data_IF_045024798489
#
_entry.id   IF_045024798489
#
_cell.length_a   1.000
_cell.length_b   1.000
_cell.length_c   1.000
_cell.angle_alpha   90.00
_cell.angle_beta   90.00
_cell.angle_gamma   90.00
#
_symmetry.space_group_name_H-M   'P 1'
#
loop_
_entity.id
_entity.type
_entity.pdbx_description
1 polymer ?
#
# COMPACT_ATOMS: atom_id res chain seq x y z
N UNK A 1 -24.03 19.66 34.67
CA UNK A 1 -24.82 19.23 33.06
C UNK A 1 -23.63 20.35 32.08
N UNK A 2 -22.90 19.64 31.41
CA UNK A 2 -21.80 20.61 30.15
C UNK A 2 -22.25 19.37 29.30
N UNK A 3 -23.04 20.22 28.05
CA UNK A 3 -23.77 19.74 27.19
C UNK A 3 -22.03 20.09 25.98
N UNK A 4 -21.68 18.88 25.27
CA UNK A 4 -20.73 18.65 24.56
C UNK A 4 -21.19 19.14 23.24
N UNK A 5 -20.41 20.21 22.45
CA UNK A 5 -20.78 20.65 21.20
C UNK A 5 -20.43 19.69 20.09
N UNK A 6 -21.61 18.81 19.67
CA UNK A 6 -20.64 18.01 18.48
C UNK A 6 -20.72 19.11 17.15
N UNK A 7 -19.78 19.08 16.89
CA UNK A 7 -19.18 19.38 15.41
C UNK A 7 -19.68 18.93 14.27
N UNK A 8 -20.51 19.78 13.36
CA UNK A 8 -21.14 18.79 12.28
C UNK A 8 -20.34 19.41 11.15
N UNK A 9 -19.34 18.36 10.77
CA UNK A 9 -18.74 18.71 9.15
C UNK A 9 -17.17 17.83 9.47
N UNK A 10 -17.26 17.02 9.35
CA UNK A 10 -16.32 15.89 9.26
C UNK A 10 -16.61 15.20 7.66
N UNK A 11 -17.19 14.94 6.61
CA UNK A 11 -17.14 14.81 5.41
C UNK A 11 -16.04 14.11 4.89
N UNK A 12 -15.69 12.62 5.66
CA UNK A 12 -14.56 11.83 5.37
C UNK A 12 -14.39 12.01 3.39
N UNK A 13 -12.99 13.41 3.63
CA UNK A 13 -12.49 12.84 2.14
C UNK A 13 -12.01 11.13 1.53
N UNK A 14 -12.83 11.56 0.24
CA UNK A 14 -12.52 10.27 -0.45
C UNK A 14 -10.92 9.50 -0.80
N UNK A 15 -10.52 8.39 -0.06
CA UNK A 15 -8.83 8.57 -0.19
C UNK A 15 -9.04 8.17 -1.73
N UNK A 16 -7.44 8.43 -2.13
CA UNK A 16 -7.01 9.16 -3.75
C UNK A 16 -6.73 7.66 -4.56
N UNK A 17 -6.33 6.70 -3.25
CA UNK A 17 -6.95 5.19 -3.62
C UNK A 17 -7.77 4.61 -4.38
N UNK A 18 -9.26 5.08 -3.66
CA UNK A 18 -10.92 4.86 -3.66
C UNK A 18 -11.03 5.48 -5.10
N UNK A 19 -10.48 6.79 -5.24
CA UNK A 19 -10.72 7.37 -6.69
C UNK A 19 -10.74 6.89 -7.65
N UNK A 20 -9.28 6.49 -7.64
CA UNK A 20 -8.48 5.60 -8.63
C UNK A 20 -9.00 4.11 -9.02
N UNK A 21 -9.63 3.39 -7.74
CA UNK A 21 -10.20 1.99 -7.89
C UNK A 21 -11.66 2.17 -8.73
N UNK A 22 -12.46 3.25 -7.88
CA UNK A 22 -13.82 3.52 -8.64
C UNK A 22 -13.83 4.06 -10.35
N UNK A 23 -12.46 4.87 -10.84
CA UNK A 23 -12.67 5.43 -11.89
C UNK A 23 -12.32 3.88 -13.17
N UNK A 24 -11.20 2.67 -12.45
CA UNK A 24 -10.87 1.70 -12.99
C UNK A 24 -12.39 0.86 -13.17
N UNK A 25 -13.09 0.53 -12.18
CA UNK A 25 -14.19 -0.04 -12.07
C UNK A 25 -15.08 0.90 -13.09
N UNK A 26 -15.26 1.99 -12.97
CA UNK A 26 -16.52 2.85 -14.15
C UNK A 26 -15.98 2.56 -15.65
N UNK A 27 -14.81 2.48 -15.79
CA UNK A 27 -13.93 2.76 -17.08
C UNK A 27 -14.22 1.09 -17.71
N UNK A 28 -14.74 0.18 -16.93
CA UNK A 28 -14.82 -1.33 -16.91
C UNK A 28 -13.75 -2.07 -17.78
N UNK A 29 -14.11 -2.67 -19.17
CA UNK A 29 -13.31 -3.19 -20.00
C UNK A 29 -12.49 -2.16 -21.13
N UNK A 30 -12.73 -0.78 -20.86
CA UNK A 30 -11.78 0.06 -21.62
C UNK A 30 -10.83 0.34 -20.92
N UNK A 31 -10.85 0.22 -19.91
CA UNK A 31 -9.81 0.33 -19.03
C UNK A 31 -9.41 2.40 -18.80
N UNK A 32 -8.15 2.29 -18.26
CA UNK A 32 -7.59 3.99 -18.31
C UNK A 32 -6.09 4.03 -18.68
N UNK A 33 -6.24 5.59 -19.08
CA UNK A 33 -4.94 5.68 -20.34
C UNK A 33 -3.99 6.32 -18.78
N UNK A 34 -2.53 6.02 -18.85
CA UNK A 34 -1.95 6.67 -17.16
C UNK A 34 -1.80 8.44 -17.27
N UNK A 35 -2.21 9.30 -18.49
CA UNK A 35 -2.61 10.44 -18.62
C UNK A 35 -4.62 10.89 -17.25
N UNK A 36 -5.32 9.67 -17.92
CA UNK A 36 -6.42 10.03 -17.40
C UNK A 36 -6.29 9.49 -16.02
N UNK A 37 -5.29 8.69 -15.75
CA UNK A 37 -5.20 8.11 -13.92
C UNK A 37 -4.39 9.77 -12.99
N UNK A 38 -3.39 10.14 -14.05
CA UNK A 38 -2.95 11.07 -13.72
C UNK A 38 -3.83 12.52 -13.22
N UNK A 39 -4.66 12.71 -13.95
CA UNK A 39 -6.00 13.79 -13.97
C UNK A 39 -6.79 13.48 -12.01
N UNK A 40 -6.81 11.98 -11.89
CA UNK A 40 -7.67 11.87 -10.88
C UNK A 40 -5.83 11.98 -9.56
N UNK A 41 -4.94 11.20 -9.60
CA UNK A 41 -4.37 11.46 -8.78
C UNK A 41 -2.41 11.27 -9.41
N UNK A 42 -1.86 12.61 -9.21
CA UNK A 42 -0.69 12.47 -9.60
C UNK A 42 0.23 11.63 -8.70
N UNK A 43 -0.22 10.71 -8.16
CA UNK A 43 0.77 9.25 -7.52
C UNK A 43 0.00 8.25 -7.83
N UNK A 44 -0.82 7.89 -8.91
CA UNK A 44 -1.55 6.84 -9.76
C UNK A 44 -0.71 5.72 -9.45
N UNK A 45 0.48 5.67 -10.01
CA UNK A 45 1.00 4.79 -9.83
C UNK A 45 1.07 4.00 -8.47
N UNK A 46 1.14 4.70 -7.48
CA UNK A 46 1.81 4.07 -6.04
C UNK A 46 0.35 3.85 -5.58
N UNK A 47 -0.67 4.76 -6.31
CA UNK A 47 -2.04 3.88 -6.20
C UNK A 47 -2.48 2.46 -6.25
N UNK A 48 -2.11 2.50 -7.75
CA UNK A 48 -2.12 0.91 -8.04
C UNK A 48 -1.24 -0.46 -7.88
N UNK A 49 0.09 -0.20 -7.12
CA UNK A 49 1.17 -0.48 -6.28
C UNK A 49 -0.11 -0.60 -5.09
N UNK A 50 -0.68 0.23 -4.65
CA UNK A 50 -1.19 -0.38 -2.98
C UNK A 50 -2.25 -1.50 -2.94
N UNK A 51 -2.89 -1.12 -4.69
CA UNK A 51 -4.16 -1.87 -5.10
C UNK A 51 -3.61 -3.67 -5.35
N UNK A 52 -2.62 -3.38 -6.28
CA UNK A 52 -1.73 -4.88 -5.96
C UNK A 52 -1.53 -5.31 -5.10
N UNK A 53 -1.33 -5.03 -3.72
CA UNK A 53 -1.03 -5.49 -2.75
C UNK A 53 -2.42 -6.06 -2.47
N UNK A 54 -3.28 -5.11 -2.15
CA UNK A 54 -4.68 -5.48 -2.11
C UNK A 54 -5.12 -6.81 -2.58
N UNK A 55 -4.69 -7.24 -3.60
CA UNK A 55 -5.11 -8.40 -4.21
C UNK A 55 -5.76 -8.09 -5.90
N UNK A 56 -6.08 -6.84 -6.23
CA UNK A 56 -6.59 -6.45 -7.17
C UNK A 56 -5.39 -7.01 -8.25
N UNK A 57 -6.39 -7.30 -9.88
CA UNK A 57 -5.60 -7.53 -10.57
C UNK A 57 -6.18 -6.54 -11.52
N UNK A 58 -4.70 -5.92 -12.18
CA UNK A 58 -4.84 -4.89 -13.16
C UNK A 58 -3.81 -5.16 -14.51
N UNK A 59 -4.63 -5.24 -15.52
CA UNK A 59 -3.79 -5.56 -16.92
C UNK A 59 -3.16 -4.34 -16.94
N UNK A 60 -2.01 -4.34 -18.33
CA UNK A 60 -1.24 -3.31 -18.61
C UNK A 60 -1.05 -3.54 -19.54
N UNK A 61 -1.79 -2.66 -20.61
CA UNK A 61 -1.52 -2.52 -22.34
C UNK A 61 -0.81 -1.62 -23.13
N UNK A 62 0.17 -1.58 -23.37
CA UNK A 62 0.96 -0.59 -24.01
C UNK A 62 0.02 -0.36 -25.40
N UNK A 63 -0.46 1.14 -25.55
CA UNK A 63 -0.46 1.51 -26.40
C UNK A 63 0.09 2.25 -27.40
N UNK A 64 1.51 2.51 -27.44
CA UNK A 64 2.39 2.98 -27.67
C UNK A 64 3.03 4.58 -27.35
N UNK A 65 3.58 5.19 -27.79
CA UNK A 65 4.05 6.56 -27.60
C UNK A 65 4.08 6.96 -25.73
N UNK A 66 4.70 5.79 -24.81
CA UNK A 66 4.17 6.02 -23.44
C UNK A 66 3.25 5.76 -22.57
N UNK A 67 1.96 6.20 -23.50
CA UNK A 67 0.75 5.54 -23.00
C UNK A 67 0.61 4.55 -22.89
N UNK A 68 0.35 3.89 -21.86
CA UNK A 68 -0.32 2.74 -21.00
C UNK A 68 -2.14 2.64 -20.54
N UNK A 69 -2.64 2.01 -20.87
CA UNK A 69 -3.75 1.48 -20.54
C UNK A 69 -4.20 0.28 -18.98
N UNK A 70 -4.69 0.72 -18.05
CA UNK A 70 -4.87 0.11 -17.06
C UNK A 70 -6.24 -0.32 -16.72
N UNK A 71 -6.28 -1.39 -17.04
CA UNK A 71 -7.44 -2.13 -16.81
C UNK A 71 -7.81 -3.16 -15.60
N UNK A 72 -8.80 -3.16 -14.89
CA UNK A 72 -9.73 -3.73 -13.70
C UNK A 72 -10.00 -4.91 -14.37
N UNK A 73 -8.95 -5.98 -14.21
CA UNK A 73 -9.36 -7.90 -14.52
C UNK A 73 -9.99 -8.53 -13.36
N UNK A 74 -9.62 -8.44 -12.17
CA UNK A 74 -10.15 -8.96 -11.16
C UNK A 74 -9.86 -8.05 -9.83
N UNK A 75 -11.24 -8.15 -8.77
CA UNK A 75 -11.41 -7.95 -7.88
C UNK A 75 -11.25 -8.68 -6.33
N UNK A 76 -10.60 -8.48 -5.63
CA UNK A 76 -10.16 -9.94 -4.70
C UNK A 76 -11.40 -10.83 -3.47
N UNK A 77 -11.87 -11.44 -3.37
CA UNK A 77 -13.23 -11.84 -2.50
C UNK A 77 -12.68 -11.36 -1.55
N UNK A 78 -11.88 -11.07 -0.60
CA UNK A 78 -11.33 -10.41 0.32
C UNK A 78 -10.06 -9.89 -0.22
N UNK A 79 -9.82 -8.30 0.75
CA UNK A 79 -8.45 -7.46 0.76
C UNK A 79 -7.59 -8.22 1.44
N UNK A 80 -6.97 -8.59 0.72
CA UNK A 80 -5.65 -8.65 1.35
C UNK A 80 -4.43 -8.13 2.49
N UNK A 81 -4.69 -8.08 3.59
CA UNK A 81 -4.42 -7.70 4.39
C UNK A 81 -2.69 -6.90 3.90
N UNK A 82 -2.60 -5.76 4.23
CA UNK A 82 -1.35 -5.28 4.04
C UNK A 82 0.09 -6.13 4.25
N UNK A 83 1.11 -6.31 3.69
CA UNK A 83 2.47 -6.59 4.22
C UNK A 83 2.06 -6.32 6.10
N UNK A 84 2.44 -7.15 6.83
CA UNK A 84 2.82 -7.10 8.13
C UNK A 84 3.69 -6.07 8.35
N UNK A 85 3.88 -4.79 9.08
CA UNK A 85 5.19 -3.85 9.19
C UNK A 85 6.13 -4.68 9.65
N UNK A 86 7.47 -4.56 9.38
CA UNK A 86 8.71 -4.96 9.43
C UNK A 86 9.47 -5.07 11.21
N UNK A 87 8.95 -4.22 11.67
CA UNK A 87 8.59 -3.75 13.28
C UNK A 87 8.02 -4.65 13.92
N UNK A 88 7.39 -4.73 12.97
CA UNK A 88 5.75 -5.27 13.80
C UNK A 88 5.96 -6.93 14.26
N UNK A 89 6.46 -7.59 12.93
CA UNK A 89 7.41 -8.93 12.88
C UNK A 89 8.85 -9.19 13.86
N UNK A 90 9.34 -8.22 14.20
CA UNK A 90 10.55 -8.33 14.23
C UNK A 90 10.15 -8.46 15.88
N UNK A 91 9.35 -7.58 16.49
CA UNK A 91 8.90 -7.26 18.31
C UNK A 91 8.35 -9.00 18.30
N UNK A 92 7.58 -9.19 17.44
CA UNK A 92 6.52 -10.59 17.74
C UNK A 92 7.06 -11.55 17.87
N UNK A 93 8.58 -11.53 16.88
CA UNK A 93 9.89 -13.03 16.54
C UNK A 93 10.61 -13.04 18.25
N UNK A 94 10.61 -11.95 18.53
CA UNK A 94 11.58 -11.63 19.62
C UNK A 94 11.01 -12.33 21.14
N UNK A 95 9.80 -11.88 21.38
CA UNK A 95 9.03 -11.72 22.48
C UNK A 95 8.45 -13.54 22.12
N UNK A 96 7.79 -13.86 21.19
CA UNK A 96 7.68 -14.98 21.06
C UNK A 96 8.35 -15.95 21.27
N UNK A 97 9.29 -15.86 20.26
CA UNK A 97 10.45 -17.29 20.07
C UNK A 97 11.84 -16.92 21.34
N UNK A 98 12.24 -16.10 21.51
CA UNK A 98 13.25 -15.60 22.58
C UNK A 98 13.11 -14.91 23.60
N UNK A 99 11.32 -14.63 23.97
CA UNK A 99 11.17 -14.01 25.37
C UNK A 99 11.81 -12.58 25.54
N UNK A 100 11.55 -11.78 24.57
CA UNK A 100 11.99 -10.34 24.20
C UNK A 100 13.70 -10.09 24.82
N UNK A 101 14.64 -11.01 24.59
CA UNK A 101 15.90 -10.76 24.19
C UNK A 101 16.44 -11.33 23.14
N UNK A 102 17.00 -11.19 21.95
CA UNK A 102 18.02 -11.66 21.05
C UNK A 102 19.39 -11.16 21.32
N UNK A 103 20.62 -12.52 20.91
CA UNK A 103 22.06 -12.10 20.56
C UNK A 103 21.91 -11.41 18.96
N UNK A 104 23.24 -11.14 18.64
CA UNK A 104 23.19 -10.54 17.36
C UNK A 104 22.81 -11.61 16.37
N UNK A 105 23.37 -12.85 16.58
CA UNK A 105 23.06 -14.05 15.75
C UNK A 105 21.70 -14.21 15.38
N UNK A 106 20.87 -14.59 16.74
CA UNK A 106 19.65 -14.59 16.45
C UNK A 106 18.84 -13.54 15.83
N UNK A 107 19.28 -12.54 16.02
CA UNK A 107 18.68 -11.39 15.36
C UNK A 107 19.21 -11.39 13.76
N UNK A 108 19.81 -11.78 13.52
CA UNK A 108 20.58 -11.72 11.66
C UNK A 108 19.86 -13.26 11.69
N UNK A 109 19.24 -14.42 11.93
CA UNK A 109 18.70 -15.33 11.77
C UNK A 109 16.77 -14.93 11.40
N UNK A 110 16.25 -14.24 12.58
CA UNK A 110 15.14 -13.29 12.18
C UNK A 110 15.17 -12.81 10.91
N UNK A 111 15.73 -11.80 10.83
CA UNK A 111 15.70 -10.65 9.54
C UNK A 111 15.85 -11.75 8.14
N UNK A 112 16.92 -12.71 8.38
CA UNK A 112 16.80 -13.63 7.13
C UNK A 112 16.00 -14.29 6.93
N UNK A 113 15.11 -14.98 7.54
CA UNK A 113 14.22 -15.99 7.65
C UNK A 113 12.75 -15.31 7.49
N UNK A 114 12.85 -13.91 7.96
CA UNK A 114 11.75 -13.26 7.66
C UNK A 114 11.86 -12.41 6.00
N UNK A 115 13.10 -12.29 5.40
CA UNK A 115 13.58 -11.59 4.17
C UNK A 115 13.46 -10.04 4.46
N UNK A 116 13.74 -9.79 5.84
CA UNK A 116 13.80 -8.19 6.21
C UNK A 116 15.45 -7.82 6.16
N UNK A 117 15.74 -6.20 5.48
CA UNK A 117 16.76 -5.60 5.77
C UNK A 117 16.71 -4.43 6.91
N UNK A 118 17.84 -4.35 7.32
CA UNK A 118 17.97 -3.22 8.10
C UNK A 118 18.81 -1.75 7.29
N UNK A 119 18.27 -0.63 6.64
CA UNK A 119 18.25 0.13 6.34
C UNK A 119 18.38 1.54 7.20
N UNK A 120 19.06 2.63 6.97
CA UNK A 120 19.20 4.07 7.42
C UNK A 120 18.00 4.69 7.05
N UNK A 121 17.39 5.52 7.92
CA UNK A 121 15.99 5.95 7.54
C UNK A 121 16.96 6.99 6.01
N UNK A 122 16.03 7.05 5.48
CA UNK A 122 16.32 8.28 4.13
C UNK A 122 16.35 9.75 4.71
N UNK A 123 17.43 10.03 3.88
CA UNK A 123 18.00 11.98 4.93
C UNK A 123 18.70 11.87 6.01
N UNK A 124 18.83 10.86 6.55
CA UNK A 124 19.60 11.09 8.16
C UNK A 124 20.92 10.45 7.95
N UNK A 125 21.60 10.53 7.00
CA UNK A 125 22.87 9.90 7.18
C UNK A 125 23.77 11.50 6.45
N UNK A 126 24.24 12.20 7.47
CA UNK A 126 25.01 13.14 7.42
C UNK A 126 26.93 12.55 7.35
N UNK A 127 27.08 12.68 6.52
CA UNK A 127 29.08 13.13 6.17
C UNK A 127 29.71 13.81 7.18
#
# INVERSE_FOLDING_TARGET
MTTAKSNPSKQKRTSQRVMVLNALRNAGSKGLANYELYEISQRWAARLQELYKQGYKIRVDNLGDGIHSYTLVEEPAAILPGPERAQDVLTREIESEFGGSVTTAQLLYILQSNKLQVGRKAGTFSV
#
